data_IF_357006898421
#
_entry.id   IF_357006898421
#
_cell.length_a   1.000
_cell.length_b   1.000
_cell.length_c   1.000
_cell.angle_alpha   90.00
_cell.angle_beta   90.00
_cell.angle_gamma   90.00
#
_symmetry.space_group_name_H-M   'P 1'
#
loop_
_entity.id
_entity.type
_entity.pdbx_description
1 polymer ?
#
# COMPACT_ATOMS: atom_id res chain seq x y z
N UNK A 1 -19.78 -35.72 21.39
CA UNK A 1 -19.62 -34.25 22.30
C UNK A 1 -18.56 -33.73 21.49
N UNK A 2 -18.61 -32.36 21.05
CA UNK A 2 -17.91 -31.27 20.51
C UNK A 2 -16.93 -30.87 21.58
N UNK A 3 -16.00 -30.55 21.62
CA UNK A 3 -15.14 -29.82 22.07
C UNK A 3 -14.47 -27.96 21.37
N UNK A 4 -15.18 -27.08 22.48
CA UNK A 4 -14.11 -25.64 21.39
C UNK A 4 -12.69 -25.76 21.50
N UNK A 5 -12.55 -25.31 19.98
CA UNK A 5 -11.30 -25.21 19.78
C UNK A 5 -10.17 -24.65 20.07
N UNK A 6 -10.81 -23.68 20.96
CA UNK A 6 -9.96 -22.46 22.04
C UNK A 6 -9.93 -22.59 23.32
N UNK A 7 -11.20 -22.89 23.90
CA UNK A 7 -11.27 -23.05 25.06
C UNK A 7 -11.16 -24.53 25.87
N UNK A 8 -11.04 -25.46 25.15
CA UNK A 8 -11.60 -26.71 25.42
C UNK A 8 -12.52 -27.37 26.31
N UNK A 9 -14.21 -26.22 26.28
CA UNK A 9 -15.04 -26.77 26.54
C UNK A 9 -15.96 -27.22 26.19
N UNK A 10 -16.53 -28.52 26.55
CA UNK A 10 -17.30 -29.19 25.86
C UNK A 10 -18.58 -28.36 25.45
N UNK A 11 -19.14 -29.15 24.13
CA UNK A 11 -20.15 -27.85 23.11
C UNK A 11 -21.34 -28.79 23.46
N UNK A 12 -22.70 -28.41 24.01
CA UNK A 12 -23.80 -28.75 23.30
C UNK A 12 -24.25 -28.22 22.68
N UNK A 13 -24.27 -29.06 21.37
CA UNK A 13 -24.99 -28.75 20.13
C UNK A 13 -26.51 -27.77 20.15
N UNK A 14 -26.97 -27.99 21.66
CA UNK A 14 -28.55 -27.20 21.56
C UNK A 14 -28.29 -26.02 21.83
N UNK A 15 -26.41 -25.11 21.69
CA UNK A 15 -26.30 -23.65 22.57
C UNK A 15 -25.52 -23.51 21.24
N UNK A 16 -26.33 -22.12 21.22
CA UNK A 16 -25.75 -21.50 19.99
C UNK A 16 -23.96 -21.69 20.04
N UNK A 17 -23.09 -21.72 18.62
CA UNK A 17 -21.64 -21.77 18.37
C UNK A 17 -21.81 -21.15 17.17
N UNK A 18 -20.08 -21.38 17.23
CA UNK A 18 -19.42 -20.93 15.71
C UNK A 18 -18.93 -21.64 15.12
N UNK A 19 -19.31 -22.31 13.53
CA UNK A 19 -19.13 -22.92 12.70
C UNK A 19 -18.43 -22.49 11.76
N UNK A 20 -16.56 -22.41 11.97
CA UNK A 20 -15.51 -21.92 10.87
C UNK A 20 -15.64 -22.48 10.01
N UNK A 21 -16.04 -22.81 8.55
CA UNK A 21 -15.36 -23.27 7.40
C UNK A 21 -14.26 -22.03 6.57
N UNK A 22 -13.34 -23.52 6.22
CA UNK A 22 -12.71 -23.02 5.37
C UNK A 22 -12.72 -23.66 3.97
N UNK A 23 -12.37 -22.75 2.90
CA UNK A 23 -13.17 -23.09 1.55
C UNK A 23 -11.67 -22.69 0.72
N UNK A 24 -11.17 -23.65 0.35
CA UNK A 24 -9.47 -23.37 -0.10
C UNK A 24 -10.12 -23.52 -1.60
N UNK A 25 -9.98 -22.32 -2.22
CA UNK A 25 -9.68 -22.15 -4.00
C UNK A 25 -8.46 -22.36 -4.43
N UNK A 26 -8.91 -23.26 -5.63
CA UNK A 26 -7.52 -23.21 -6.53
C UNK A 26 -7.85 -22.63 -7.65
N UNK A 27 -7.13 -21.61 -8.46
CA UNK A 27 -7.18 -21.18 -9.53
C UNK A 27 -6.59 -21.55 -10.51
N UNK A 28 -7.26 -22.60 -11.31
CA UNK A 28 -6.42 -23.21 -13.09
C UNK A 28 -7.03 -22.82 -13.95
N UNK A 29 -6.58 -22.11 -14.93
CA UNK A 29 -7.41 -21.73 -15.88
C UNK A 29 -8.59 -20.55 -16.14
N UNK A 30 -8.59 -19.64 -14.73
CA UNK A 30 -9.47 -18.90 -14.49
C UNK A 30 -10.77 -19.49 -14.53
N UNK A 31 -10.63 -20.69 -14.16
CA UNK A 31 -11.94 -21.21 -13.43
C UNK A 31 -11.71 -21.07 -12.33
N UNK A 32 -12.67 -20.57 -11.11
CA UNK A 32 -12.53 -20.85 -9.84
C UNK A 32 -13.30 -22.43 -9.38
N UNK A 33 -12.37 -22.93 -8.70
CA UNK A 33 -13.05 -24.61 -8.33
C UNK A 33 -12.95 -24.67 -6.68
N UNK A 34 -13.66 -24.98 -6.02
CA UNK A 34 -13.95 -24.90 -4.87
C UNK A 34 -13.39 -26.63 -4.40
N UNK A 35 -12.53 -26.94 -4.23
CA UNK A 35 -11.58 -28.31 -4.05
C UNK A 35 -11.68 -28.91 -2.74
N UNK A 36 -12.33 -28.22 -1.44
CA UNK A 36 -12.36 -28.69 -0.47
C UNK A 36 -12.79 -28.07 0.49
N UNK A 37 -13.84 -28.50 1.14
CA UNK A 37 -14.22 -27.64 2.56
C UNK A 37 -13.76 -28.85 3.76
N UNK A 38 -12.57 -27.99 4.06
CA UNK A 38 -11.92 -29.00 5.64
C UNK A 38 -13.26 -28.28 6.54
N UNK A 39 -13.46 -29.28 7.38
CA UNK A 39 -14.55 -28.94 8.77
C UNK A 39 -14.04 -28.38 8.99
N UNK A 40 -14.47 -27.17 9.81
CA UNK A 40 -14.20 -25.94 10.56
C UNK A 40 -14.29 -26.14 11.94
N UNK A 41 -13.54 -25.71 12.54
CA UNK A 41 -13.86 -25.41 13.53
C UNK A 41 -14.95 -24.94 14.33
N UNK A 42 -15.09 -25.57 15.23
CA UNK A 42 -16.28 -25.22 16.50
C UNK A 42 -16.16 -24.77 17.40
N UNK A 43 -16.82 -23.44 17.68
CA UNK A 43 -16.24 -22.54 19.26
C UNK A 43 -17.49 -22.05 19.74
N UNK A 44 -17.40 -22.21 20.80
CA UNK A 44 -18.88 -21.78 21.95
C UNK A 44 -19.08 -20.28 21.43
N UNK A 45 -20.11 -20.02 22.39
CA UNK A 45 -20.43 -18.49 21.57
C UNK A 45 -19.43 -17.87 22.27
N UNK A 46 -19.51 -17.83 24.01
CA UNK A 46 -18.40 -17.17 24.34
C UNK A 46 -17.00 -16.79 23.75
N UNK A 47 -16.02 -17.74 23.45
CA UNK A 47 -15.06 -17.79 22.44
C UNK A 47 -15.20 -17.04 20.79
N UNK A 48 -16.44 -17.56 20.17
CA UNK A 48 -17.09 -16.76 19.19
C UNK A 48 -17.01 -15.40 19.46
N UNK A 49 -18.02 -15.10 20.11
CA UNK A 49 -18.47 -13.64 20.14
C UNK A 49 -17.16 -12.83 21.05
N UNK A 50 -16.34 -12.90 21.60
CA UNK A 50 -14.74 -12.66 22.18
C UNK A 50 -14.05 -12.34 20.63
N UNK A 51 -13.85 -13.42 19.92
CA UNK A 51 -13.08 -13.69 18.77
C UNK A 51 -13.45 -12.99 17.91
N UNK A 52 -14.85 -13.08 17.51
CA UNK A 52 -15.56 -11.83 15.92
C UNK A 52 -15.32 -10.13 16.58
N UNK A 53 -15.51 -9.45 17.90
CA UNK A 53 -15.74 -8.57 18.46
C UNK A 53 -14.20 -8.15 18.36
N UNK A 54 -12.92 -8.97 18.77
CA UNK A 54 -11.56 -8.22 18.22
C UNK A 54 -11.10 -8.26 17.28
N UNK A 55 -11.81 -9.27 16.28
CA UNK A 55 -11.49 -8.89 14.60
C UNK A 55 -12.05 -7.82 14.30
N UNK A 56 -13.22 -7.89 14.73
CA UNK A 56 -13.79 -6.63 13.77
C UNK A 56 -13.47 -4.84 14.48
N UNK A 57 -13.07 -5.24 15.43
CA UNK A 57 -11.97 -4.14 16.36
C UNK A 57 -10.37 -3.73 15.74
N UNK A 58 -9.86 -4.89 15.59
CA UNK A 58 -8.83 -4.85 14.31
C UNK A 58 -9.09 -4.25 13.00
N UNK A 59 -10.12 -4.68 12.50
CA UNK A 59 -10.27 -4.35 10.94
C UNK A 59 -10.60 -2.85 11.02
N UNK A 60 -11.55 -1.90 12.00
CA UNK A 60 -11.46 -0.92 12.28
C UNK A 60 -10.52 -0.19 12.40
N UNK A 61 -9.48 -0.45 13.45
CA UNK A 61 -8.30 0.22 13.18
C UNK A 61 -7.61 0.20 12.10
N UNK A 62 -7.34 -1.15 11.26
CA UNK A 62 -6.62 -1.32 10.09
C UNK A 62 -7.41 -0.32 9.36
N UNK A 63 -8.33 -0.07 9.13
CA UNK A 63 -9.10 0.98 8.35
C UNK A 63 -9.20 2.26 8.57
N UNK A 64 -9.39 2.51 10.09
CA UNK A 64 -8.46 3.86 9.93
C UNK A 64 -7.80 4.49 9.65
N UNK A 65 -6.52 3.73 9.68
CA UNK A 65 -5.06 4.00 9.81
C UNK A 65 -4.81 3.97 7.99
N UNK A 66 -5.56 2.98 7.28
CA UNK A 66 -5.52 3.07 6.03
C UNK A 66 -6.47 5.05 5.47
N UNK A 67 -7.27 4.84 6.27
CA UNK A 67 -8.20 6.69 5.95
C UNK A 67 -7.14 7.39 5.93
N UNK A 68 -6.52 7.73 7.37
CA UNK A 68 -5.67 8.98 7.76
C UNK A 68 -4.61 8.42 6.55
N UNK A 69 -3.67 7.00 6.32
CA UNK A 69 -2.73 7.72 5.15
C UNK A 69 -3.18 8.12 3.77
N UNK A 70 -4.14 7.76 3.33
CA UNK A 70 -4.72 7.96 2.33
C UNK A 70 -5.11 9.85 2.53
N UNK A 71 -5.68 10.31 3.07
CA UNK A 71 -6.03 11.74 3.06
C UNK A 71 -4.30 12.35 3.41
N UNK A 72 -3.53 12.07 4.58
CA UNK A 72 -2.33 12.80 4.01
C UNK A 72 -1.41 12.53 2.66
N UNK A 73 -1.97 11.33 2.56
CA UNK A 73 -1.55 11.34 0.76
C UNK A 73 -2.05 12.23 0.07
N UNK A 74 -2.99 12.43 -0.13
CA UNK A 74 -3.84 13.54 -0.73
C UNK A 74 -3.69 14.76 -0.43
N UNK A 75 -3.28 14.75 0.85
CA UNK A 75 -2.72 16.44 1.13
C UNK A 75 -1.68 16.64 0.45
N UNK A 76 -0.65 15.65 0.67
CA UNK A 76 0.70 15.76 0.21
C UNK A 76 0.99 16.14 -1.36
N UNK A 77 0.00 15.32 -1.78
CA UNK A 77 0.07 15.29 -3.44
C UNK A 77 -0.40 16.51 -3.81
N UNK A 78 -1.57 17.23 -3.31
CA UNK A 78 -2.58 18.29 -3.81
C UNK A 78 -1.00 19.63 -3.46
N UNK A 79 -0.59 19.67 -2.47
CA UNK A 79 0.52 20.76 -1.76
C UNK A 79 1.80 20.55 -2.58
N UNK A 80 2.32 19.84 -2.73
CA UNK A 80 4.21 19.57 -3.27
C UNK A 80 3.99 19.73 -4.44
N UNK A 81 4.59 20.50 -5.13
CA UNK A 81 4.91 20.47 -6.73
C UNK A 81 6.08 19.81 -7.07
N UNK A 82 6.07 18.91 -8.14
CA UNK A 82 6.78 17.92 -8.89
C UNK A 82 8.36 18.63 -9.06
N UNK A 83 8.41 19.91 -9.73
CA UNK A 83 9.40 20.46 -9.62
C UNK A 83 10.66 20.88 -8.52
N UNK A 84 9.61 21.24 -7.37
CA UNK A 84 10.09 21.71 -5.91
C UNK A 84 10.87 20.24 -5.40
N UNK A 85 10.46 19.35 -5.97
CA UNK A 85 10.52 17.99 -4.93
C UNK A 85 12.09 17.67 -5.77
N UNK A 86 11.97 17.80 -7.40
CA UNK A 86 13.29 16.99 -8.03
C UNK A 86 14.42 18.04 -7.85
N UNK A 87 14.28 19.37 -7.54
CA UNK A 87 14.64 20.52 -7.20
C UNK A 87 15.84 20.11 -5.57
N UNK A 88 14.67 19.60 -4.92
CA UNK A 88 15.65 19.53 -3.43
C UNK A 88 16.20 18.16 -3.32
N UNK A 89 15.96 16.93 -4.64
CA UNK A 89 17.30 16.08 -5.20
C UNK A 89 17.75 16.46 -5.93
N UNK A 90 18.56 17.47 -6.20
CA UNK A 90 19.47 18.21 -7.08
C UNK A 90 19.11 17.37 -8.16
N UNK A 91 17.96 17.26 -9.07
CA UNK A 91 17.60 17.01 -10.30
C UNK A 91 17.60 17.95 -11.37
N UNK A 92 18.26 18.16 -11.76
CA UNK A 92 18.25 19.69 -13.04
C UNK A 92 17.31 18.84 -14.17
N UNK A 93 16.32 19.70 -15.15
CA UNK A 93 15.66 19.06 -16.40
C UNK A 93 15.59 20.63 -16.68
N UNK A 94 15.49 20.43 -17.98
CA UNK A 94 15.25 21.52 -18.89
C UNK A 94 14.12 21.54 -19.64
N UNK A 95 13.11 22.77 -19.41
CA UNK A 95 12.09 22.64 -20.05
C UNK A 95 11.57 22.05 -21.73
N UNK A 96 10.62 21.58 -22.25
CA UNK A 96 10.29 20.98 -23.24
C UNK A 96 9.63 21.63 -24.16
N UNK A 97 9.89 22.42 -24.88
CA UNK A 97 8.54 22.73 -25.80
C UNK A 97 7.16 23.98 -24.68
N UNK A 98 6.47 24.06 -25.06
CA UNK A 98 5.07 24.86 -24.73
C UNK A 98 4.33 24.67 -23.78
N UNK A 99 4.40 22.67 -23.31
CA UNK A 99 3.86 21.74 -22.43
C UNK A 99 4.92 22.07 -21.00
N UNK A 100 4.25 21.93 -19.83
CA UNK A 100 4.90 21.90 -18.65
C UNK A 100 5.48 20.61 -18.52
N UNK A 101 6.46 20.35 -19.49
CA UNK A 101 7.40 19.25 -19.30
C UNK A 101 8.88 19.77 -19.75
N UNK A 102 9.87 18.41 -18.46
CA UNK A 102 10.85 18.99 -18.39
C UNK A 102 11.81 17.76 -18.67
N UNK A 103 12.51 17.68 -18.90
CA UNK A 103 13.66 16.76 -19.78
C UNK A 103 14.70 16.98 -18.63
N UNK A 104 15.31 15.68 -18.57
CA UNK A 104 16.58 15.97 -17.27
C UNK A 104 17.92 14.48 -17.54
N UNK A 105 18.82 14.70 -16.71
CA UNK A 105 19.25 13.23 -16.41
C UNK A 105 18.60 12.45 -15.56
N UNK A 106 18.60 11.13 -15.78
CA UNK A 106 17.97 9.98 -15.10
C UNK A 106 18.69 9.89 -14.06
N UNK A 107 18.47 10.17 -12.47
CA UNK A 107 18.85 10.21 -10.95
C UNK A 107 18.76 8.98 -10.68
N UNK A 108 18.24 7.86 -11.37
CA UNK A 108 18.64 6.53 -11.21
C UNK A 108 19.68 5.74 -12.02
N UNK A 109 19.58 6.03 -13.36
CA UNK A 109 20.36 5.11 -14.24
C UNK A 109 21.79 6.02 -14.85
N UNK A 110 21.86 7.86 -13.99
CA UNK A 110 23.07 8.91 -15.07
C UNK A 110 22.58 9.11 -16.04
N UNK A 111 21.75 8.30 -16.79
CA UNK A 111 21.63 8.49 -18.67
C UNK A 111 21.10 9.87 -18.87
N UNK A 112 21.48 11.14 -20.07
CA UNK A 112 21.05 12.28 -19.97
C UNK A 112 20.39 12.12 -21.07
N UNK A 113 19.18 12.90 -20.71
CA UNK A 113 17.68 13.14 -21.51
C UNK A 113 16.98 11.94 -21.63
N UNK A 114 16.71 11.54 -20.35
CA UNK A 114 16.20 10.29 -20.27
C UNK A 114 15.01 9.94 -18.93
N UNK A 115 15.31 11.43 -18.22
CA UNK A 115 14.27 11.10 -17.23
C UNK A 115 12.89 12.35 -16.99
N UNK A 116 12.06 12.36 -18.10
CA UNK A 116 10.48 13.39 -17.90
C UNK A 116 9.99 13.73 -16.83
N UNK A 117 9.34 14.67 -16.15
CA UNK A 117 8.60 15.25 -15.52
C UNK A 117 7.73 16.22 -16.00
N UNK A 118 6.39 15.48 -15.72
CA UNK A 118 5.37 16.09 -15.98
C UNK A 118 4.54 17.03 -15.00
N UNK A 119 4.91 18.45 -14.89
CA UNK A 119 4.70 18.89 -13.75
C UNK A 119 2.92 19.29 -13.82
N UNK A 120 2.33 19.47 -14.88
CA UNK A 120 0.67 19.33 -14.64
C UNK A 120 0.14 18.15 -14.02
N UNK A 121 1.38 17.02 -13.80
CA UNK A 121 0.04 15.57 -13.76
C UNK A 121 1.22 15.06 -12.05
N UNK A 122 2.42 15.89 -12.25
CA UNK A 122 2.72 15.77 -11.00
C UNK A 122 3.16 14.05 -10.78
N UNK A 123 3.85 13.69 -12.18
CA UNK A 123 4.12 12.65 -13.00
C UNK A 123 5.93 12.37 -12.92
N UNK A 124 6.29 11.52 -13.45
CA UNK A 124 7.77 11.44 -13.59
C UNK A 124 7.82 9.72 -14.92
N UNK A 125 8.46 9.76 -15.44
CA UNK A 125 8.99 8.97 -16.32
C UNK A 125 10.16 9.06 -17.08
N UNK A 126 10.87 7.51 -16.13
CA UNK A 126 12.10 7.20 -15.98
C UNK A 126 11.98 6.20 -18.08
N UNK A 127 13.09 6.81 -18.57
CA UNK A 127 13.14 5.90 -20.54
C UNK A 127 13.87 4.98 -20.13
N UNK A 128 15.22 4.90 -19.02
CA UNK A 128 15.94 3.61 -18.86
C UNK A 128 15.59 2.64 -19.00
N UNK A 129 14.45 2.36 -17.81
CA UNK A 129 13.55 1.08 -17.70
C UNK A 129 12.02 1.25 -17.39
N UNK A 130 11.52 2.16 -18.12
CA UNK A 130 10.24 2.24 -18.36
C UNK A 130 9.72 2.93 -16.75
N UNK A 131 9.98 3.12 -15.99
CA UNK A 131 9.39 3.55 -14.54
C UNK A 131 8.71 4.71 -14.95
N UNK A 132 7.46 5.04 -13.91
CA UNK A 132 6.89 6.21 -13.77
C UNK A 132 5.81 6.16 -12.07
N UNK A 133 5.72 7.08 -12.05
CA UNK A 133 5.53 6.78 -10.73
C UNK A 133 5.01 8.61 -10.35
N UNK A 134 4.22 8.77 -9.52
CA UNK A 134 4.13 10.03 -8.26
C UNK A 134 5.21 10.54 -7.65
N UNK A 135 5.15 11.52 -6.90
CA UNK A 135 6.29 12.18 -5.84
C UNK A 135 6.49 10.73 -4.77
N UNK A 136 5.37 9.96 -4.13
CA UNK A 136 5.64 8.63 -3.39
C UNK A 136 6.46 7.65 -4.07
N UNK A 137 5.76 7.29 -5.36
CA UNK A 137 6.75 6.55 -5.55
C UNK A 137 8.03 6.85 -6.57
N UNK A 138 8.44 8.18 -6.63
CA UNK A 138 9.86 8.72 -6.90
C UNK A 138 10.69 8.19 -5.48
N UNK A 139 10.10 9.19 -4.45
CA UNK A 139 10.62 8.74 -3.05
C UNK A 139 11.21 7.02 -2.83
N UNK A 140 10.58 6.18 -2.88
CA UNK A 140 10.30 4.52 -2.83
C UNK A 140 12.08 4.14 -3.97
N UNK A 141 12.05 4.40 -5.21
CA UNK A 141 12.17 4.38 -6.30
C UNK A 141 13.96 4.94 -5.95
N UNK A 142 13.95 6.08 -5.40
CA UNK A 142 15.17 6.78 -5.58
C UNK A 142 16.23 6.56 -4.14
N UNK A 143 15.31 6.25 -2.85
CA UNK A 143 16.10 5.13 -2.09
C UNK A 143 16.19 3.90 -2.51
N UNK A 144 15.43 3.16 -3.15
CA UNK A 144 15.82 1.75 -3.32
C UNK A 144 17.42 2.29 -4.57
N UNK A 145 17.05 2.97 -5.78
CA UNK A 145 18.62 2.56 -6.52
C UNK A 145 19.24 3.41 -6.62
N UNK A 146 19.30 5.20 -5.66
CA UNK A 146 20.46 6.01 -5.38
C UNK A 146 21.16 5.56 -4.05
N UNK A 147 19.74 5.60 -2.87
CA UNK A 147 20.42 5.48 -1.86
C UNK A 147 20.52 4.06 -1.04
N UNK A 148 20.31 3.28 -2.10
CA UNK A 148 20.19 1.57 -1.34
C UNK A 148 19.59 1.07 -0.19
N UNK A 149 18.48 1.87 0.07
CA UNK A 149 17.20 1.67 1.15
C UNK A 149 16.21 1.00 0.92
N UNK A 150 15.31 0.53 1.56
CA UNK A 150 14.26 -0.10 1.54
C UNK A 150 13.08 0.89 1.51
N UNK A 151 11.87 1.80 1.25
CA UNK A 151 11.43 2.64 1.97
C UNK A 151 10.08 2.60 1.23
N UNK A 152 9.39 2.21 2.53
CA UNK A 152 7.62 1.55 1.86
C UNK A 152 7.13 2.69 2.07
N UNK A 153 5.71 2.72 1.46
CA UNK A 153 4.75 3.64 1.31
C UNK A 153 4.86 5.12 2.41
N UNK A 154 4.68 3.76 3.65
CA UNK A 154 4.18 4.80 5.12
C UNK A 154 5.73 5.82 5.03
N UNK A 155 6.31 5.33 5.30
CA UNK A 155 7.74 5.96 5.22
C UNK A 155 7.86 7.12 4.24
N UNK A 156 7.86 6.62 2.79
CA UNK A 156 7.97 7.90 1.55
C UNK A 156 6.75 9.11 1.91
N UNK A 157 5.28 8.77 2.78
CA UNK A 157 4.51 9.61 3.10
C UNK A 157 4.91 10.69 4.27
N UNK A 158 6.21 10.02 5.11
CA UNK A 158 6.69 10.72 6.24
C UNK A 158 7.37 11.39 6.16
N UNK A 159 8.64 10.92 4.77
CA UNK A 159 9.53 11.86 4.77
C UNK A 159 9.33 12.72 3.80
N UNK A 160 8.26 12.77 2.91
CA UNK A 160 7.75 13.91 1.98
C UNK A 160 6.91 14.91 3.25
N UNK A 161 6.18 14.31 4.26
CA UNK A 161 5.20 15.17 4.92
C UNK A 161 6.23 15.95 6.07
N UNK A 162 7.63 15.31 6.35
CA UNK A 162 8.93 16.42 7.34
C UNK A 162 10.10 17.22 6.28
N UNK A 163 9.61 16.91 4.74
CA UNK A 163 10.52 18.39 3.73
C UNK A 163 9.46 19.05 3.51
N UNK A 164 8.20 18.77 2.99
CA UNK A 164 7.27 19.96 2.88
C UNK A 164 6.42 19.69 3.95
N UNK A 165 6.36 20.23 4.76
CA UNK A 165 5.09 20.73 5.93
C UNK A 165 4.04 21.22 5.55
N UNK A 166 2.73 20.48 5.50
CA UNK A 166 1.30 21.60 5.33
C UNK A 166 1.33 22.36 6.08
N UNK A 167 0.48 23.27 5.35
CA UNK A 167 0.73 24.87 5.81
C UNK A 167 -1.19 24.84 6.46
#
# INVERSE_FOLDING_TARGET
>A
MAQCKICNKDINMKNPYFALSFNKETSKDGEKKIIQSEEGAIICEECGSEGISSVLRNMKLINDADTKLKEKMHSLQGSIDMLHLMKEYKISAEKMGTKNQYLGKCPFHNQESSFLIDANNKEYFCFCEGLAGDIFSFIINYDRDVSQKHTTLKQAVDILAEKFPLQ
#
